data_IF_372775971896
#
_entry.id   IF_372775971896
#
_cell.length_a   1.000
_cell.length_b   1.000
_cell.length_c   1.000
_cell.angle_alpha   90.00
_cell.angle_beta   90.00
_cell.angle_gamma   90.00
#
_symmetry.space_group_name_H-M   'P 1'
#
loop_
_entity.id
_entity.type
_entity.pdbx_description
1 polymer ?
#
# COMPACT_ATOMS: atom_id res chain seq x y z
N UNK A 1 16.02 -9.64 -8.23
CA UNK A 1 16.68 -8.20 -7.58
C UNK A 1 15.18 -7.72 -6.86
N UNK A 2 15.27 -7.26 -5.64
CA UNK A 2 14.48 -7.06 -4.51
C UNK A 2 14.68 -5.49 -4.21
N UNK A 3 13.51 -5.03 -4.60
CA UNK A 3 13.98 -3.39 -3.48
C UNK A 3 14.09 -3.55 -1.93
N UNK A 4 13.88 -4.13 -1.25
CA UNK A 4 14.50 -5.13 0.11
C UNK A 4 15.17 -5.37 0.40
N UNK A 5 16.24 -6.06 -0.56
CA UNK A 5 17.17 -6.85 -0.85
C UNK A 5 18.19 -6.40 -1.68
N UNK A 6 18.34 -5.52 -1.87
CA UNK A 6 19.56 -4.83 -3.18
C UNK A 6 20.97 -5.00 -3.03
N UNK A 7 21.97 -5.56 -3.82
CA UNK A 7 23.15 -6.29 -2.82
C UNK A 7 23.77 -4.84 -3.56
N UNK A 8 23.73 -4.56 -4.52
CA UNK A 8 24.51 -3.30 -5.05
C UNK A 8 23.94 -2.20 -5.87
N UNK A 9 24.28 -1.11 -6.52
CA UNK A 9 23.36 -0.54 -7.01
C UNK A 9 22.93 0.89 -6.60
N UNK A 10 22.02 1.69 -7.28
CA UNK A 10 21.70 2.78 -6.46
C UNK A 10 19.83 3.27 -7.31
N UNK A 11 19.27 3.04 -5.68
CA UNK A 11 17.61 3.22 -5.68
C UNK A 11 17.43 4.84 -6.08
N UNK A 12 16.75 5.30 -7.50
CA UNK A 12 16.18 6.39 -8.01
C UNK A 12 14.35 6.06 -6.89
N UNK A 13 14.39 6.40 -6.02
CA UNK A 13 13.02 6.47 -4.62
C UNK A 13 12.15 7.76 -5.36
N UNK A 14 11.20 7.52 -6.24
CA UNK A 14 9.99 8.21 -6.62
C UNK A 14 8.58 8.30 -5.74
N UNK A 15 8.42 8.48 -4.51
CA UNK A 15 7.36 8.01 -3.88
C UNK A 15 5.74 9.54 -4.12
N UNK A 16 6.10 9.12 -5.83
CA UNK A 16 4.98 10.14 -6.63
C UNK A 16 3.81 9.71 -6.36
N UNK A 17 2.45 10.12 -5.85
CA UNK A 17 1.59 9.91 -5.92
C UNK A 17 0.48 9.92 -7.11
N UNK A 18 1.14 8.95 -7.94
CA UNK A 18 0.40 9.67 -9.56
C UNK A 18 -1.17 8.72 -9.63
N UNK A 19 -1.70 9.18 -8.56
CA UNK A 19 -3.01 8.41 -8.89
C UNK A 19 -4.22 9.32 -8.65
N UNK A 20 -5.60 9.39 -9.14
CA UNK A 20 -6.81 9.77 -8.93
C UNK A 20 -6.64 11.12 -8.32
N UNK A 21 -6.31 12.29 -8.32
CA UNK A 21 -6.05 13.54 -7.64
C UNK A 21 -7.41 14.14 -6.83
N UNK A 22 -8.44 14.36 -7.49
CA UNK A 22 -9.70 14.04 -6.75
C UNK A 22 -9.88 13.44 -5.54
N UNK A 23 -9.58 12.09 -5.31
CA UNK A 23 -9.43 11.41 -4.34
C UNK A 23 -8.49 11.61 -3.32
N UNK A 24 -7.71 11.92 -3.99
CA UNK A 24 -6.13 11.79 -2.84
C UNK A 24 -6.17 13.25 -1.74
N UNK A 25 -7.01 14.17 -2.55
CA UNK A 25 -7.67 15.61 -1.61
C UNK A 25 -8.35 15.29 -0.65
N UNK A 26 -9.21 14.42 0.02
CA UNK A 26 -10.22 13.26 0.78
C UNK A 26 -9.08 12.96 1.88
N UNK A 27 -7.55 12.68 1.38
CA UNK A 27 -7.03 12.19 2.63
C UNK A 27 -6.05 13.43 3.18
N UNK A 28 -6.38 13.12 4.90
CA UNK A 28 -5.75 14.18 5.33
C UNK A 28 -3.89 13.59 5.50
N UNK A 29 -3.47 14.45 5.35
CA UNK A 29 -2.03 14.42 5.30
C UNK A 29 -1.27 13.65 4.34
N UNK A 30 -2.34 13.54 2.69
CA UNK A 30 -1.70 12.62 1.72
C UNK A 30 -0.38 12.90 0.94
N UNK A 31 -0.36 14.15 1.19
CA UNK A 31 1.32 14.91 0.79
C UNK A 31 2.28 14.46 1.47
N UNK A 32 1.97 13.81 2.81
CA UNK A 32 3.53 12.96 3.81
C UNK A 32 3.72 11.69 3.14
N UNK A 33 2.99 11.12 2.35
CA UNK A 33 2.76 9.57 2.45
C UNK A 33 4.06 9.51 1.32
N UNK A 34 4.57 10.61 0.64
CA UNK A 34 6.10 10.70 -0.13
C UNK A 34 7.20 9.96 1.17
N UNK A 35 6.96 10.05 2.36
CA UNK A 35 7.53 9.29 3.62
C UNK A 35 7.07 8.06 4.10
N UNK A 36 6.15 7.43 3.31
CA UNK A 36 6.28 6.29 3.05
C UNK A 36 7.62 5.24 2.71
N UNK A 37 7.79 5.81 1.69
CA UNK A 37 9.14 5.03 1.22
C UNK A 37 10.73 5.32 1.73
N UNK A 38 10.56 6.06 3.24
CA UNK A 38 11.83 5.94 3.88
C UNK A 38 12.04 5.07 4.14
N UNK A 39 11.58 4.02 4.62
CA UNK A 39 11.87 2.84 5.12
C UNK A 39 13.23 2.50 3.90
N UNK A 40 13.12 2.25 3.15
CA UNK A 40 14.30 1.96 1.85
C UNK A 40 15.72 2.90 2.16
N UNK A 41 15.71 4.16 3.18
CA UNK A 41 17.21 4.02 3.32
C UNK A 41 18.05 3.48 4.19
N UNK A 42 16.96 2.14 4.98
CA UNK A 42 17.49 1.48 5.77
C UNK A 42 18.05 -0.13 4.19
N UNK A 43 18.12 0.42 3.22
CA UNK A 43 18.69 -0.21 2.25
C UNK A 43 20.07 0.11 2.33
N UNK A 44 20.97 1.03 3.26
CA UNK A 44 22.15 1.42 2.73
C UNK A 44 22.80 0.98 3.97
N UNK A 45 22.06 -0.10 4.60
CA UNK A 45 22.98 -1.18 5.52
C UNK A 45 24.18 -1.82 4.83
N UNK A 46 23.69 -2.21 3.15
CA UNK A 46 24.13 -2.63 2.68
C UNK A 46 25.58 -1.64 1.92
N UNK A 47 27.00 -1.94 1.87
CA UNK A 47 28.11 -0.99 1.61
C UNK A 47 27.88 -0.73 0.62
N UNK A 48 27.50 -1.71 -0.52
CA UNK A 48 27.62 -1.44 -2.32
C UNK A 48 26.28 -0.70 -2.66
N UNK A 49 25.02 -0.25 -2.03
CA UNK A 49 24.07 0.47 -2.20
C UNK A 49 24.35 1.85 -2.22
N UNK A 50 23.59 2.74 -2.77
CA UNK A 50 23.68 4.10 -2.73
C UNK A 50 21.87 4.52 -3.08
N UNK A 51 21.28 5.80 -2.44
CA UNK A 51 19.62 6.24 -2.62
C UNK A 51 19.52 7.38 -2.44
N UNK A 52 19.02 7.79 -3.57
CA UNK A 52 18.80 9.18 -4.35
C UNK A 52 17.18 9.03 -3.88
N UNK A 53 16.94 10.28 -2.94
CA UNK A 53 15.52 9.88 -2.70
C UNK A 53 14.99 11.31 -2.96
N UNK A 54 13.74 11.47 -3.62
CA UNK A 54 12.86 12.87 -4.16
C UNK A 54 11.80 12.82 -3.49
N UNK A 55 11.51 14.32 -3.47
CA UNK A 55 10.21 14.99 -2.62
C UNK A 55 9.82 16.61 -3.02
N UNK A 56 8.69 16.39 -2.94
CA UNK A 56 7.89 17.62 -3.37
C UNK A 56 8.55 18.91 -2.27
N UNK A 57 8.62 18.49 -0.87
CA UNK A 57 8.80 19.39 0.30
C UNK A 57 10.05 18.71 0.66
N UNK A 58 10.54 19.83 1.55
CA UNK A 58 12.02 19.41 2.31
C UNK A 58 11.72 18.36 3.54
N UNK A 59 12.00 17.46 3.84
CA UNK A 59 11.98 16.35 4.56
C UNK A 59 12.62 16.65 6.16
N UNK A 60 11.77 17.08 6.73
CA UNK A 60 13.32 17.09 8.46
C UNK A 60 13.92 16.76 8.63
N UNK A 61 15.16 16.91 8.96
CA UNK A 61 16.00 16.77 9.01
C UNK A 61 16.35 15.13 10.30
N UNK A 62 15.79 15.35 11.35
CA UNK A 62 15.47 15.00 12.42
C UNK A 62 14.52 13.51 12.32
N UNK A 63 13.74 13.23 10.81
CA UNK A 63 13.44 12.43 10.08
C UNK A 63 14.93 11.29 9.64
N UNK A 64 14.88 11.70 8.57
CA UNK A 64 16.43 11.20 8.30
C UNK A 64 17.32 10.92 9.03
N UNK A 65 17.78 11.47 9.60
CA UNK A 65 18.93 11.11 10.95
C UNK A 65 17.78 9.64 11.88
N UNK A 66 16.84 10.02 11.97
CA UNK A 66 16.41 8.81 12.83
C UNK A 66 15.92 7.21 12.15
N UNK A 67 16.19 7.46 10.54
CA UNK A 67 16.01 5.93 9.52
C UNK A 67 17.65 5.95 9.89
N UNK A 68 18.66 7.03 9.60
CA UNK A 68 20.02 6.17 9.76
C UNK A 68 20.50 5.51 10.77
N UNK A 69 19.99 5.98 11.94
CA UNK A 69 19.59 5.63 13.31
C UNK A 69 19.83 4.48 13.36
N UNK A 70 19.14 3.60 12.79
CA UNK A 70 19.32 2.17 12.67
C UNK A 70 20.39 1.24 12.22
N UNK A 71 21.11 2.39 11.49
CA UNK A 71 22.49 1.68 10.90
C UNK A 71 23.63 1.20 11.85
N UNK A 72 24.32 0.40 11.47
CA UNK A 72 25.55 0.32 12.34
C UNK A 72 26.87 1.57 12.07
N UNK A 73 26.83 2.22 10.74
CA UNK A 73 27.51 3.35 10.88
C UNK A 73 26.18 4.54 9.77
N UNK A 74 25.59 5.30 10.70
CA UNK A 74 24.91 6.27 10.41
C UNK A 74 25.97 7.46 9.28
N UNK A 75 27.10 7.93 10.10
CA UNK A 75 27.45 8.33 9.28
C UNK A 75 28.02 8.02 7.92
N UNK A 76 28.61 6.79 7.36
CA UNK A 76 29.16 6.16 6.20
C UNK A 76 27.65 6.34 5.30
N UNK A 77 26.93 5.91 5.94
CA UNK A 77 25.49 5.48 5.24
C UNK A 77 24.75 7.13 4.78
N UNK A 78 24.81 8.11 5.64
CA UNK A 78 24.62 9.59 5.27
C UNK A 78 25.93 9.68 3.46
N UNK A 79 26.67 9.64 3.20
CA UNK A 79 27.53 9.97 1.89
C UNK A 79 27.29 8.77 0.94
N UNK A 80 26.08 8.38 1.16
CA UNK A 80 25.53 7.25 -0.27
C UNK A 80 24.24 7.81 -0.06
N UNK A 81 23.79 8.61 1.30
CA UNK A 81 22.24 9.14 0.50
C UNK A 81 22.45 10.95 0.24
N UNK A 82 21.41 10.80 -1.44
CA UNK A 82 21.25 12.27 -1.83
C UNK A 82 19.55 12.33 -1.43
N UNK A 83 19.33 13.48 -1.11
CA UNK A 83 18.08 14.35 -0.77
C UNK A 83 17.94 14.78 -1.96
N UNK A 84 17.08 14.97 -3.03
CA UNK A 84 16.81 16.11 -3.93
C UNK A 84 15.29 16.53 -3.37
N UNK A 85 15.25 17.58 -2.90
CA UNK A 85 13.79 18.22 -2.80
C UNK A 85 14.11 19.36 -3.85
N UNK A 86 12.42 19.40 -4.08
CA UNK A 86 11.56 20.58 -5.24
C UNK A 86 11.29 21.92 -5.20
N UNK A 87 10.99 21.86 -3.51
CA UNK A 87 10.50 22.87 -3.01
C UNK A 87 8.97 23.63 -3.48
N UNK A 88 8.06 22.34 -4.10
CA UNK A 88 7.05 22.48 -4.93
C UNK A 88 5.36 21.91 -3.85
N UNK A 89 4.88 22.60 -3.40
CA UNK A 89 4.05 22.29 -2.13
C UNK A 89 2.19 21.90 -3.40
N UNK A 90 2.76 22.46 -4.33
CA UNK A 90 1.48 22.19 -5.12
C UNK A 90 1.04 20.33 -5.08
N UNK A 91 -0.30 20.24 -5.21
CA UNK A 91 -0.71 18.97 -5.10
C UNK A 91 -0.70 17.95 -6.44
N UNK A 92 -0.06 18.63 -7.24
CA UNK A 92 0.38 18.02 -8.43
C UNK A 92 1.57 16.40 -8.15
N UNK A 93 1.76 15.32 -9.08
CA UNK A 93 2.48 14.07 -8.66
C UNK A 93 3.72 14.59 -8.29
N UNK A 94 4.88 14.24 -8.16
CA UNK A 94 6.01 14.43 -7.70
C UNK A 94 6.76 13.97 -9.31
N UNK A 95 5.96 13.56 -9.33
CA UNK A 95 6.95 12.97 -11.27
C UNK A 95 6.62 14.20 -12.37
N UNK A 96 5.90 14.48 -12.00
CA UNK A 96 5.04 15.67 -13.21
C UNK A 96 5.67 17.10 -12.77
N UNK A 97 6.17 17.05 -11.04
CA UNK A 97 7.14 18.27 -10.98
C UNK A 97 8.43 17.89 -11.42
N UNK A 98 9.25 17.03 -11.45
CA UNK A 98 10.17 16.83 -11.82
C UNK A 98 10.37 17.00 -13.33
N UNK A 99 9.39 16.43 -14.12
CA UNK A 99 9.72 16.60 -15.62
C UNK A 99 9.34 17.93 -16.35
N UNK A 100 8.67 18.86 -15.29
CA UNK A 100 8.16 20.03 -15.78
C UNK A 100 9.27 21.14 -14.66
N UNK A 101 10.33 20.31 -14.36
CA UNK A 101 11.01 21.36 -12.91
C UNK A 101 12.26 21.72 -13.79
N UNK A 102 12.76 23.62 -13.78
CA UNK A 102 14.08 23.58 -14.30
C UNK A 102 14.89 22.86 -13.74
N UNK A 103 16.05 22.46 -14.38
CA UNK A 103 17.50 21.96 -13.95
C UNK A 103 16.92 20.96 -13.18
N UNK A 104 15.93 20.42 -12.99
CA UNK A 104 15.74 19.16 -11.79
C UNK A 104 16.36 18.07 -12.17
N UNK A 105 16.05 17.36 -13.89
CA UNK A 105 16.54 16.38 -14.65
C UNK A 105 18.30 16.39 -14.33
N UNK A 106 18.66 17.75 -14.88
CA UNK A 106 20.31 17.73 -14.32
C UNK A 106 20.86 17.77 -12.81
N UNK A 107 20.09 17.84 -11.89
CA UNK A 107 20.42 17.89 -10.43
C UNK A 107 20.34 16.15 -10.45
N UNK A 108 19.20 15.39 -10.62
CA UNK A 108 19.17 13.56 -10.35
C UNK A 108 20.54 13.42 -11.30
N UNK A 109 20.51 13.68 -12.52
CA UNK A 109 22.06 12.87 -13.08
C UNK A 109 23.23 13.00 -12.61
N UNK A 110 23.43 14.66 -11.83
CA UNK A 110 24.14 14.87 -11.13
C UNK A 110 24.71 14.10 -9.83
N UNK A 111 23.76 13.87 -9.11
CA UNK A 111 23.31 12.56 -8.31
C UNK A 111 23.86 11.52 -8.36
N UNK A 112 23.47 11.09 -9.79
CA UNK A 112 23.70 9.66 -10.15
C UNK A 112 25.47 9.46 -11.31
N UNK A 113 26.14 10.73 -11.09
CA UNK A 113 27.41 10.14 -11.81
C UNK A 113 28.37 9.70 -10.77
N UNK A 114 29.03 8.86 -11.87
CA UNK A 114 29.81 7.55 -11.18
C UNK A 114 29.30 6.74 -10.55
N UNK A 115 28.35 6.40 -10.72
CA UNK A 115 27.05 4.79 -10.56
C UNK A 115 26.82 4.19 -11.33
N UNK A 116 27.17 2.84 -11.31
CA UNK A 116 27.02 1.54 -11.90
C UNK A 116 25.73 1.03 -11.71
N UNK A 117 24.82 0.72 -12.66
CA UNK A 117 23.39 -0.19 -12.42
C UNK A 117 22.52 1.03 -11.39
N UNK A 118 21.98 2.21 -12.06
CA UNK A 118 20.50 2.49 -11.09
C UNK A 118 19.49 2.40 -11.69
N UNK A 119 18.34 2.25 -11.15
CA UNK A 119 17.22 2.08 -11.39
C UNK A 119 15.86 3.33 -10.74
N UNK A 120 14.77 3.63 -11.00
CA UNK A 120 13.62 3.99 -10.60
C UNK A 120 13.07 3.45 -9.50
N UNK A 121 12.59 3.69 -8.41
CA UNK A 121 11.87 2.71 -8.06
C UNK A 121 10.33 3.79 -7.57
N UNK A 122 9.18 3.71 -8.40
CA UNK A 122 8.13 5.02 -7.94
C UNK A 122 7.35 3.82 -6.70
N UNK A 123 6.45 4.76 -6.45
CA UNK A 123 5.22 4.19 -5.55
C UNK A 123 4.30 3.74 -6.24
N UNK A 124 3.69 4.45 -7.54
CA UNK A 124 2.84 3.61 -8.66
C UNK A 124 3.53 4.48 -9.82
N UNK A 125 3.66 3.41 -11.11
CA UNK A 125 3.53 3.56 -12.37
C UNK A 125 2.66 4.56 -13.16
N UNK A 126 3.09 5.56 -13.75
CA UNK A 126 2.32 5.90 -14.91
C UNK A 126 2.77 6.54 -15.97
N UNK A 127 2.25 6.87 -17.01
CA UNK A 127 2.66 7.54 -18.04
C UNK A 127 4.12 8.57 -17.50
N UNK A 128 4.01 9.38 -16.46
CA UNK A 128 4.32 9.99 -16.48
C UNK A 128 6.05 9.54 -15.88
N UNK A 129 5.62 8.49 -14.45
CA UNK A 129 7.12 7.38 -14.61
C UNK A 129 8.04 7.03 -15.80
N UNK A 130 7.41 6.65 -16.64
CA UNK A 130 7.52 5.97 -17.94
C UNK A 130 8.41 6.99 -18.62
N UNK A 131 7.80 8.32 -18.80
CA UNK A 131 8.38 9.81 -19.40
C UNK A 131 9.79 9.55 -18.64
N UNK A 132 9.78 10.39 -17.42
CA UNK A 132 10.98 9.90 -16.66
C UNK A 132 12.05 8.82 -16.79
N UNK A 133 11.83 7.84 -17.00
CA UNK A 133 12.66 6.62 -17.10
C UNK A 133 13.35 6.72 -18.35
N UNK A 134 12.77 7.01 -19.25
CA UNK A 134 13.09 7.29 -20.65
C UNK A 134 13.85 8.36 -20.90
N UNK A 135 13.97 9.64 -19.91
CA UNK A 135 14.67 10.69 -20.11
C UNK A 135 15.89 10.72 -19.34
N UNK A 136 15.54 9.66 -18.06
CA UNK A 136 17.02 9.29 -17.51
C UNK A 136 17.72 7.84 -18.05
N UNK A 137 17.04 7.51 -18.90
CA UNK A 137 17.57 6.40 -19.06
C UNK A 137 17.85 5.20 -18.39
N UNK A 138 17.03 5.01 -17.42
CA UNK A 138 16.66 4.22 -16.45
C UNK A 138 15.63 3.06 -15.95
N UNK A 139 15.71 2.00 -15.96
CA UNK A 139 14.89 1.08 -15.67
C UNK A 139 13.91 1.40 -14.39
N UNK A 140 12.72 0.76 -14.74
CA UNK A 140 11.70 0.86 -13.75
C UNK A 140 11.56 -0.17 -12.97
N UNK A 141 11.31 -0.45 -11.48
CA UNK A 141 10.84 -1.41 -10.95
C UNK A 141 9.85 -1.02 -10.44
N UNK A 142 8.98 -1.79 -11.42
CA UNK A 142 7.14 -1.57 -11.22
C UNK A 142 6.47 -2.38 -12.32
N UNK A 143 5.10 -2.66 -12.27
CA UNK A 143 4.57 -2.63 -13.71
C UNK A 143 4.60 -1.62 -14.26
N UNK A 144 4.66 -2.38 -15.90
CA UNK A 144 4.62 -1.21 -17.26
C UNK A 144 3.13 -0.78 -17.52
N UNK A 145 2.77 0.23 -17.73
CA UNK A 145 1.61 1.14 -17.80
C UNK A 145 0.38 0.12 -19.12
N UNK A 146 0.98 0.04 -19.51
CA UNK A 146 0.78 -1.15 -20.54
C UNK A 146 0.17 -2.55 -19.98
N UNK A 147 0.13 -2.61 -18.50
CA UNK A 147 -0.15 -3.81 -17.80
C UNK A 147 -1.43 -3.00 -16.92
N UNK A 148 -1.51 -1.79 -16.90
CA UNK A 148 -2.37 -0.77 -15.58
C UNK A 148 -3.32 -1.34 -15.25
N UNK A 149 -4.54 -1.87 -16.86
CA UNK A 149 -5.56 -2.15 -16.76
C UNK A 149 -5.86 -3.70 -15.80
N UNK A 150 -4.73 -4.43 -15.93
CA UNK A 150 -4.81 -5.65 -14.65
C UNK A 150 -5.03 -5.45 -13.29
N UNK A 151 -4.43 -4.39 -12.95
CA UNK A 151 -5.05 -4.05 -12.07
C UNK A 151 -6.14 -3.32 -11.58
N UNK A 152 -6.62 -3.03 -12.53
CA UNK A 152 -8.28 -2.41 -12.20
C UNK A 152 -9.23 -3.50 -11.78
N UNK A 153 -10.55 -2.88 -11.23
CA UNK A 153 -11.78 -3.63 -10.88
C UNK A 153 -11.74 -5.01 -12.07
N UNK A 154 -11.79 -4.61 -13.00
CA UNK A 154 -12.32 -5.56 -14.00
C UNK A 154 -11.07 -6.81 -14.96
N UNK A 155 -10.02 -5.69 -14.75
CA UNK A 155 -8.53 -6.87 -14.77
C UNK A 155 -8.21 -7.62 -13.69
N UNK A 156 -8.67 -7.28 -12.64
CA UNK A 156 -8.06 -8.02 -11.45
C UNK A 156 -9.20 -9.13 -11.28
N UNK A 157 -10.54 -9.28 -11.58
CA UNK A 157 -11.54 -10.20 -12.30
C UNK A 157 -10.97 -11.16 -12.89
N UNK A 158 -10.58 -10.50 -13.96
CA UNK A 158 -10.13 -11.55 -15.56
C UNK A 158 -8.93 -12.17 -15.03
N UNK A 159 -8.15 -11.63 -14.45
CA UNK A 159 -6.61 -12.60 -13.92
C UNK A 159 -7.10 -13.28 -12.85
N UNK A 160 -8.20 -13.30 -11.74
CA UNK A 160 -8.75 -14.27 -10.72
C UNK A 160 -9.26 -15.03 -11.52
N UNK A 161 -9.92 -15.34 -12.96
CA UNK A 161 -10.96 -15.99 -13.34
C UNK A 161 -9.78 -16.77 -14.14
N UNK A 162 -8.19 -16.56 -14.31
CA UNK A 162 -7.37 -17.25 -15.39
C UNK A 162 -6.52 -17.75 -14.17
N UNK A 163 -6.55 -17.10 -13.52
CA UNK A 163 -5.86 -18.25 -12.06
C UNK A 163 -6.71 -19.21 -11.01
N UNK A 164 -7.81 -19.23 -11.34
CA UNK A 164 -8.99 -19.89 -10.85
C UNK A 164 -9.15 -19.92 -9.03
N UNK A 165 -9.02 -18.18 -9.39
CA UNK A 165 -9.41 -17.64 -7.71
C UNK A 165 -10.64 -17.39 -7.42
N UNK A 166 -11.30 -17.86 -6.58
CA UNK A 166 -12.67 -17.60 -6.09
C UNK A 166 -12.79 -15.68 -6.15
N UNK A 167 -13.61 -15.37 -6.63
CA UNK A 167 -14.67 -14.21 -7.05
C UNK A 167 -15.96 -13.64 -6.37
N UNK A 168 -16.32 -12.73 -5.71
CA UNK A 168 -17.78 -12.54 -5.61
C UNK A 168 -18.40 -12.90 -7.00
N UNK A 169 -19.68 -13.30 -7.25
CA UNK A 169 -20.89 -13.50 -8.12
C UNK A 169 -20.57 -12.07 -8.84
N UNK A 170 -20.56 -11.84 -10.04
CA UNK A 170 -20.37 -10.53 -10.49
C UNK A 170 -19.98 -10.39 -11.94
N UNK A 171 -20.07 -9.22 -12.35
CA UNK A 171 -19.83 -9.07 -14.08
C UNK A 171 -18.57 -7.84 -13.90
N UNK A 172 -18.19 -7.25 -15.38
CA UNK A 172 -16.75 -6.91 -15.17
C UNK A 172 -17.04 -6.01 -16.62
N UNK A 173 -16.10 -5.33 -17.02
CA UNK A 173 -15.97 -4.28 -17.96
C UNK A 173 -17.14 -3.54 -18.62
N UNK A 174 -18.28 -3.44 -17.64
CA UNK A 174 -18.94 -1.77 -17.79
C UNK A 174 -18.80 -0.92 -17.75
N UNK A 175 -18.98 0.01 -19.14
CA UNK A 175 -18.88 1.01 -19.48
C UNK A 175 -20.21 1.93 -19.19
N UNK A 176 -21.50 1.65 -19.14
CA UNK A 176 -22.35 2.46 -18.75
C UNK A 176 -23.45 2.63 -18.07
N UNK A 177 -24.66 3.08 -17.43
CA UNK A 177 -25.50 2.73 -16.20
C UNK A 177 -26.39 1.49 -17.11
N UNK A 178 -26.83 1.69 -17.97
CA UNK A 178 -27.57 0.53 -18.68
C UNK A 178 -27.19 -0.87 -18.85
N UNK A 179 -25.69 -0.73 -19.21
CA UNK A 179 -24.76 -2.10 -18.99
C UNK A 179 -24.75 -2.52 -17.41
N UNK A 180 -24.69 -1.92 -16.14
CA UNK A 180 -24.55 -2.22 -15.07
C UNK A 180 -25.95 -2.22 -14.89
N UNK A 181 -27.11 -1.92 -14.78
CA UNK A 181 -28.65 -2.16 -15.04
C UNK A 181 -28.92 -3.70 -15.31
N UNK A 182 -28.44 -3.86 -16.74
CA UNK A 182 -28.61 -4.97 -17.21
C UNK A 182 -28.03 -6.06 -16.20
N UNK A 183 -26.36 -6.09 -16.38
CA UNK A 183 -25.69 -6.71 -15.36
C UNK A 183 -26.33 -7.22 -13.87
N UNK A 184 -26.63 -6.12 -13.53
CA UNK A 184 -28.04 -5.97 -11.91
C UNK A 184 -28.67 -6.94 -12.12
N UNK A 185 -30.09 -7.12 -13.15
CA UNK A 185 -30.82 -7.94 -13.30
C UNK A 185 -30.02 -9.32 -13.68
N UNK A 186 -29.05 -9.85 -14.12
CA UNK A 186 -28.55 -10.83 -14.73
C UNK A 186 -28.26 -11.76 -13.07
N UNK A 187 -27.58 -10.66 -12.64
CA UNK A 187 -27.55 -11.25 -10.83
C UNK A 187 -28.17 -11.73 -10.48
N UNK A 188 -29.34 -11.61 -10.08
CA UNK A 188 -30.48 -11.86 -9.60
C UNK A 188 -31.14 -13.83 -9.96
N UNK A 189 -31.22 -14.47 -8.76
CA UNK A 189 -31.96 -13.72 -7.76
C UNK A 189 -30.69 -13.82 -7.01
N UNK A 190 -30.43 -12.79 -5.63
CA UNK A 190 -29.76 -12.24 -4.78
C UNK A 190 -29.78 -13.07 -3.79
N UNK A 191 -28.16 -13.77 -2.92
CA UNK A 191 -28.99 -14.29 -2.02
C UNK A 191 -28.51 -12.94 -1.08
N UNK A 192 -29.19 -13.29 0.46
CA UNK A 192 -28.83 -12.92 2.05
C UNK A 192 -29.16 -11.08 1.43
N UNK A 193 -30.14 -10.87 0.99
CA UNK A 193 -30.47 -9.35 1.59
C UNK A 193 -30.78 -8.24 0.73
N UNK A 194 -30.39 -8.94 -0.87
CA UNK A 194 -30.73 -8.20 -1.73
C UNK A 194 -29.97 -7.20 -2.51
N UNK A 195 -28.25 -6.95 -1.57
CA UNK A 195 -27.57 -6.26 -2.11
C UNK A 195 -26.55 -6.33 -3.19
N UNK A 196 -26.34 -5.48 -3.40
CA UNK A 196 -25.16 -5.47 -4.89
C UNK A 196 -24.01 -4.16 -4.43
N UNK A 197 -22.57 -4.71 -4.63
CA UNK A 197 -21.93 -3.20 -4.87
C UNK A 197 -21.37 -3.20 -6.41
N UNK A 198 -21.70 -2.02 -6.64
CA UNK A 198 -21.03 -1.56 -8.04
C UNK A 198 -19.88 -0.52 -7.54
N UNK A 199 -18.08 -1.31 -8.37
CA UNK A 199 -16.92 -0.69 -8.19
C UNK A 199 -16.53 -0.12 -9.30
N UNK A 200 -15.83 0.75 -9.10
CA UNK A 200 -15.37 1.97 -10.48
C UNK A 200 -14.02 1.29 -10.10
N UNK A 201 -13.58 1.34 -11.55
CA UNK A 201 -11.91 0.22 -12.02
C UNK A 201 -11.15 0.76 -11.85
N UNK A 202 -11.27 2.34 -11.49
CA UNK A 202 -9.34 3.18 -10.90
C UNK A 202 -10.09 3.93 -9.86
N UNK A 203 -10.31 3.38 -8.74
CA UNK A 203 -10.47 3.99 -7.58
C UNK A 203 -9.76 3.37 -6.12
N UNK A 204 -9.66 4.61 -5.29
CA UNK A 204 -8.95 3.32 -4.05
C UNK A 204 -9.28 4.12 -3.37
N UNK A 205 -9.36 3.54 -1.79
CA UNK A 205 -9.97 3.88 -0.15
C UNK A 205 -11.11 3.68 -0.20
N UNK A 206 -11.80 2.67 -0.93
CA UNK A 206 -13.29 2.33 -1.16
C UNK A 206 -14.61 3.91 -1.79
N UNK A 207 -13.63 5.14 -2.51
CA UNK A 207 -14.20 5.75 -3.16
C UNK A 207 -15.35 5.79 -4.16
N UNK A 208 -14.79 4.94 -4.85
CA UNK A 208 -15.41 4.58 -6.15
C UNK A 208 -16.30 3.06 -5.90
N UNK A 209 -17.74 3.33 -4.43
CA UNK A 209 -17.62 1.85 -4.41
C UNK A 209 -19.33 2.64 -4.38
N UNK A 210 -20.36 1.78 -4.67
CA UNK A 210 -21.42 2.00 -4.39
C UNK A 210 -22.63 0.86 -4.15
N UNK A 211 -23.41 1.03 -2.93
CA UNK A 211 -23.64 -0.06 -2.54
C UNK A 211 -25.38 0.13 -2.68
N UNK A 212 -26.29 -0.93 -3.65
CA UNK A 212 -27.36 -0.85 -3.87
C UNK A 212 -28.29 -1.98 -3.22
N UNK A 213 -29.64 -1.21 -2.59
CA UNK A 213 -30.28 -2.54 -2.29
C UNK A 213 -31.59 -2.77 -3.46
N UNK A 214 -31.10 -3.69 -4.37
CA UNK A 214 -31.62 -4.01 -5.35
C UNK A 214 -33.27 -4.17 -5.12
N UNK A 215 -34.32 -4.04 -5.75
CA UNK A 215 -35.97 -4.02 -5.92
C UNK A 215 -36.03 -4.37 -7.35
N UNK A 216 -37.06 -4.09 -7.92
CA UNK A 216 -37.78 -4.26 -8.61
C UNK A 216 -37.88 -3.10 -9.91
N UNK A 217 -37.48 -2.08 -9.24
CA UNK A 217 -37.02 -0.88 -10.08
C UNK A 217 -35.88 -0.71 -10.55
N UNK A 218 -35.69 0.26 -11.32
CA UNK A 218 -34.08 0.64 -11.87
C UNK A 218 -33.41 1.06 -10.60
N UNK A 219 -32.27 0.91 -10.83
CA UNK A 219 -30.78 1.32 -10.22
C UNK A 219 -30.91 2.77 -9.66
N UNK A 220 -31.38 3.61 -10.54
CA UNK A 220 -31.13 4.88 -10.09
C UNK A 220 -32.32 5.46 -8.95
N UNK A 221 -33.43 4.47 -9.24
CA UNK A 221 -34.77 4.72 -8.04
C UNK A 221 -34.39 3.59 -6.88
N UNK A 222 -33.42 2.79 -6.69
CA UNK A 222 -33.17 2.42 -5.37
C UNK A 222 -32.45 2.94 -4.53
N UNK A 223 -32.26 2.33 -3.09
CA UNK A 223 -31.41 2.89 -2.32
C UNK A 223 -30.34 2.50 -2.45
N UNK A 224 -28.90 3.45 -2.45
CA UNK A 224 -28.09 3.98 -3.20
C UNK A 224 -27.26 4.29 -1.75
N UNK A 225 -26.12 3.45 -1.46
CA UNK A 225 -25.18 4.16 -0.62
C UNK A 225 -24.16 4.31 -1.49
N UNK A 226 -23.46 5.49 -1.85
CA UNK A 226 -22.36 5.98 -2.09
C UNK A 226 -21.13 5.98 -1.15
N UNK A 227 -20.24 5.64 -1.59
CA UNK A 227 -18.88 5.86 -0.15
C UNK A 227 -18.46 7.90 -0.42
N UNK A 228 -18.71 7.97 -1.37
CA UNK A 228 -18.46 9.85 -1.89
C UNK A 228 -19.27 10.24 -1.34
N UNK A 229 -19.32 11.69 0.23
CA UNK A 229 -20.39 12.40 -0.02
C UNK A 229 -21.57 13.03 -1.15
N UNK A 230 -21.05 13.22 -1.57
CA UNK A 230 -21.29 14.33 -3.02
C UNK A 230 -21.51 13.43 -3.98
N UNK A 231 -21.48 12.26 -4.17
CA UNK A 231 -22.05 11.38 -5.34
C UNK A 231 -23.70 10.71 -5.68
N UNK A 232 -23.71 10.95 -6.67
CA UNK A 232 -25.12 10.61 -7.12
C UNK A 232 -25.16 9.70 -8.55
N UNK A 233 -26.16 9.07 -8.65
CA UNK A 233 -26.31 8.49 -9.93
C UNK A 233 -25.96 9.04 -11.06
N UNK A 234 -25.93 10.13 -11.01
CA UNK A 234 -25.71 10.98 -12.08
C UNK A 234 -24.16 11.43 -12.08
N UNK A 235 -23.42 11.52 -11.57
CA UNK A 235 -22.32 11.71 -11.61
C UNK A 235 -21.38 10.63 -11.70
N UNK A 236 -21.90 9.71 -10.87
CA UNK A 236 -21.16 8.24 -10.67
C UNK A 236 -21.40 7.11 -12.35
N UNK A 237 -22.25 7.66 -12.75
CA UNK A 237 -22.80 7.53 -14.43
C UNK A 237 -21.62 7.80 -15.18
N UNK A 238 -21.14 9.27 -15.35
CA UNK A 238 -20.10 9.57 -15.87
C UNK A 238 -19.10 9.17 -15.41
N UNK A 239 -18.64 8.68 -14.44
CA UNK A 239 -17.57 8.09 -14.02
C UNK A 239 -17.40 6.46 -14.24
N UNK A 240 -18.35 5.84 -14.21
CA UNK A 240 -18.63 4.77 -15.06
C UNK A 240 -18.51 5.01 -17.01
N UNK A 241 -18.60 5.61 -17.26
CA UNK A 241 -18.32 5.67 -18.70
C UNK A 241 -16.79 6.01 -19.06
N UNK A 242 -16.00 7.00 -18.01
CA UNK A 242 -14.63 7.42 -18.16
C UNK A 242 -13.91 5.96 -17.79
N UNK A 243 -13.98 5.05 -16.60
CA UNK A 243 -13.07 4.82 -15.83
C UNK A 243 -13.81 3.21 -15.84
N UNK A 244 -15.03 2.78 -16.22
CA UNK A 244 -15.57 1.66 -16.22
C UNK A 244 -16.08 1.05 -15.07
N UNK A 245 -16.59 0.10 -14.75
CA UNK A 245 -16.88 -0.69 -13.83
C UNK A 245 -16.96 -1.96 -13.63
N UNK A 246 -17.34 -2.87 -12.38
CA UNK A 246 -17.72 -3.83 -12.33
C UNK A 246 -18.84 -4.12 -11.21
N UNK A 247 -19.96 -4.96 -11.11
CA UNK A 247 -20.84 -5.28 -10.47
C UNK A 247 -20.75 -6.28 -10.05
N UNK A 248 -20.90 -6.36 -8.23
CA UNK A 248 -20.58 -7.80 -7.74
C UNK A 248 -22.10 -7.84 -6.95
N UNK A 249 -22.54 -9.36 -6.37
CA UNK A 249 -22.97 -9.71 -5.16
C UNK A 249 -22.09 -9.04 -3.62
N UNK A 250 -23.35 -8.49 -3.05
CA UNK A 250 -22.65 -8.15 -1.19
C UNK A 250 -22.08 -9.26 -0.74
N UNK A 251 -21.41 -9.37 0.13
CA UNK A 251 -20.55 -10.25 0.85
C UNK A 251 -21.15 -10.11 2.16
N UNK A 252 -22.39 -10.78 2.56
CA UNK A 252 -23.19 -10.55 3.67
C UNK A 252 -23.22 -11.59 4.83
N UNK A 253 -22.45 -12.86 4.25
CA UNK A 253 -21.95 -13.87 5.12
C UNK A 253 -21.39 -13.26 6.19
N UNK A 254 -21.66 -13.72 7.94
CA UNK A 254 -20.35 -14.03 8.87
C UNK A 254 -20.14 -14.75 9.88
N UNK A 255 -18.92 -14.74 10.31
CA UNK A 255 -17.95 -13.97 10.10
C UNK A 255 -17.55 -13.70 8.33
N UNK A 256 -16.88 -12.85 8.38
CA UNK A 256 -15.96 -12.07 7.30
C UNK A 256 -14.74 -11.45 7.43
N UNK A 257 -13.68 -11.66 7.12
CA UNK A 257 -12.35 -11.06 7.46
C UNK A 257 -11.78 -10.60 6.03
N UNK A 258 -11.59 -9.74 6.10
CA UNK A 258 -10.44 -8.75 5.18
C UNK A 258 -9.03 -9.02 4.97
N UNK A 259 -8.55 -10.49 4.60
CA UNK A 259 -6.91 -10.47 4.55
C UNK A 259 -6.53 -9.55 3.38
N UNK A 260 -5.25 -9.20 3.21
CA UNK A 260 -4.30 -9.51 2.21
C UNK A 260 -3.29 -10.32 2.14
N UNK A 261 -2.57 -9.93 0.47
CA UNK A 261 -1.12 -10.99 0.53
C UNK A 261 -0.19 -9.34 -0.35
N UNK A 262 0.80 -9.43 0.19
CA UNK A 262 1.67 -8.53 -0.80
C UNK A 262 2.16 -9.67 -1.60
N UNK A 263 2.62 -9.90 -2.64
CA UNK A 263 3.61 -10.31 -3.43
C UNK A 263 4.65 -9.43 -4.67
N UNK A 264 5.86 -10.23 -5.02
CA UNK A 264 6.75 -9.62 -5.53
C UNK A 264 6.67 -10.36 -6.89
N UNK A 265 7.14 -9.50 -8.23
CA UNK A 265 7.78 -10.31 -9.31
C UNK A 265 8.99 -9.68 -9.69
N UNK A 266 10.29 -10.24 -9.74
CA UNK A 266 11.17 -10.01 -10.40
C UNK A 266 11.46 -9.77 -12.03
N UNK A 267 12.57 -9.08 -12.16
CA UNK A 267 12.25 -8.67 -13.59
C UNK A 267 13.16 -9.67 -14.76
N UNK A 268 13.21 -10.61 -13.93
CA UNK A 268 13.47 -11.95 -14.65
C UNK A 268 11.96 -13.24 -14.23
N UNK A 269 10.65 -12.69 -14.34
CA UNK A 269 9.91 -13.36 -14.15
C UNK A 269 9.47 -14.41 -13.35
N UNK A 270 10.64 -14.13 -12.01
CA UNK A 270 10.57 -15.07 -11.06
C UNK A 270 9.33 -14.61 -10.00
N UNK A 271 8.91 -14.70 -9.38
CA UNK A 271 7.43 -14.10 -8.41
C UNK A 271 7.37 -15.42 -7.01
N UNK A 272 6.97 -14.56 -5.97
CA UNK A 272 7.28 -15.05 -4.20
C UNK A 272 5.91 -14.31 -4.09
N UNK A 273 5.01 -14.59 -2.78
CA UNK A 273 4.46 -14.48 -1.89
C UNK A 273 5.03 -13.88 -0.72
N UNK A 274 5.30 -12.86 -0.06
CA UNK A 274 6.36 -11.65 0.69
C UNK A 274 5.52 -12.04 1.91
N UNK A 275 4.74 -11.70 2.16
CA UNK A 275 3.39 -11.67 3.31
C UNK A 275 1.98 -12.31 2.81
N UNK A 276 1.56 -11.77 4.16
CA UNK A 276 0.37 -11.85 5.22
C UNK A 276 -0.54 -10.96 5.36
N UNK A 277 -1.29 -10.69 5.70
CA UNK A 277 -1.99 -9.10 6.22
C UNK A 277 -3.30 -9.97 6.76
N UNK A 278 -3.65 -9.33 8.06
CA UNK A 278 -5.25 -8.91 8.44
C UNK A 278 -5.36 -7.47 8.23
N UNK A 279 -5.86 -6.83 7.22
CA UNK A 279 -6.10 -5.56 7.51
C UNK A 279 -7.22 -5.13 8.09
N UNK A 280 -6.82 -3.79 8.97
CA UNK A 280 -7.62 -3.28 10.08
C UNK A 280 -8.81 -2.52 9.55
N UNK A 281 -9.73 -2.29 9.33
CA UNK A 281 -10.32 -1.34 8.43
C UNK A 281 -11.18 -0.34 9.52
N UNK A 282 -11.40 0.27 9.10
CA UNK A 282 -12.38 1.58 10.11
C UNK A 282 -13.39 2.56 8.83
N UNK A 283 -13.91 3.71 9.02
CA UNK A 283 -14.49 4.77 8.63
C UNK A 283 -16.11 4.06 8.96
N UNK A 284 -16.76 4.84 8.22
CA UNK A 284 -18.21 4.58 8.72
C UNK A 284 -19.01 3.97 7.82
N UNK A 285 -18.71 3.30 6.87
CA UNK A 285 -18.70 1.96 6.45
C UNK A 285 -17.70 0.59 6.72
N UNK A 286 -16.79 0.46 7.62
CA UNK A 286 -16.02 -0.24 7.73
C UNK A 286 -15.05 -0.86 6.67
N UNK A 287 -14.52 0.15 5.83
CA UNK A 287 -13.71 -0.03 4.29
C UNK A 287 -13.01 0.96 3.96
N UNK A 288 -12.70 1.65 5.12
CA UNK A 288 -11.26 2.63 4.99
C UNK A 288 -9.77 1.69 6.03
N UNK A 289 -8.84 1.84 5.21
CA UNK A 289 -7.60 1.23 5.80
C UNK A 289 -7.00 1.77 6.79
N UNK A 290 -6.70 1.41 8.40
CA UNK A 290 -6.42 1.91 9.10
C UNK A 290 -4.68 1.09 9.18
N UNK A 291 -4.29 0.13 8.76
CA UNK A 291 -3.21 -0.33 9.20
C UNK A 291 -3.73 -1.94 8.90
N UNK A 292 -2.80 -2.74 9.66
CA UNK A 292 -2.35 -4.22 9.68
C UNK A 292 -2.15 -4.83 10.78
N UNK A 293 -2.29 -6.17 10.51
CA UNK A 293 -1.91 -6.67 11.52
C UNK A 293 -1.05 -8.22 10.58
N UNK A 294 0.31 -8.34 10.84
CA UNK A 294 1.05 -9.55 10.19
C UNK A 294 1.48 -10.45 10.92
N UNK A 295 1.07 -11.98 10.96
CA UNK A 295 1.00 -11.96 9.55
C UNK A 295 -0.95 -12.42 9.43
N UNK A 296 -1.06 -12.19 8.43
CA UNK A 296 -3.01 -13.05 8.36
C UNK A 296 -3.29 -14.21 9.45
N UNK A 297 -4.24 -14.21 9.87
CA UNK A 297 -4.56 -15.39 10.66
C UNK A 297 -4.35 -17.20 10.35
N UNK A 298 -3.86 -17.85 11.11
CA UNK A 298 -3.60 -19.74 10.68
C UNK A 298 -4.59 -19.94 9.74
N UNK A 299 -5.72 -19.70 10.57
CA UNK A 299 -7.33 -20.35 9.75
C UNK A 299 -7.25 -20.58 8.21
N UNK A 300 -6.89 -19.28 7.63
CA UNK A 300 -6.62 -18.84 5.92
C UNK A 300 -5.55 -18.39 5.46
N UNK A 301 -4.79 -18.27 6.00
CA UNK A 301 -3.11 -18.01 5.75
C UNK A 301 -2.97 -18.26 4.60
N UNK A 302 -2.78 -20.00 5.02
CA UNK A 302 -2.25 -20.66 3.75
C UNK A 302 -3.07 -20.38 2.17
N UNK A 303 -4.34 -20.21 2.27
CA UNK A 303 -5.51 -20.23 1.45
C UNK A 303 -5.59 -19.35 0.78
N UNK A 304 -5.11 -18.23 1.78
CA UNK A 304 -4.67 -16.28 0.68
C UNK A 304 -3.75 -16.69 0.32
N UNK A 305 -2.36 -17.23 0.50
CA UNK A 305 -1.35 -17.31 0.32
C UNK A 305 -1.19 -18.18 -1.17
N UNK A 306 -2.09 -19.25 -1.44
CA UNK A 306 -1.73 -20.23 -2.41
C UNK A 306 -2.35 -19.02 -3.77
N UNK A 307 -3.75 -18.76 -3.53
CA UNK A 307 -4.14 -17.76 -4.07
C UNK A 307 -3.55 -16.68 -4.90
N UNK A 308 -2.60 -15.85 -3.86
CA UNK A 308 -1.96 -14.79 -4.28
C UNK A 308 -1.40 -15.52 -5.15
N UNK A 309 -0.15 -16.74 -5.16
CA UNK A 309 0.89 -17.15 -5.57
C UNK A 309 0.24 -17.29 -6.90
N UNK A 310 -1.07 -17.78 -7.28
CA UNK A 310 -1.91 -18.06 -8.69
C UNK A 310 -2.15 -16.88 -9.33
N UNK A 311 -2.06 -15.97 -8.66
CA UNK A 311 -2.44 -14.28 -9.22
C UNK A 311 -1.12 -14.45 -9.16
N UNK A 312 0.06 -14.17 -8.82
CA UNK A 312 1.46 -13.62 -9.20
C UNK A 312 1.94 -14.45 -10.03
N UNK A 313 1.28 -15.84 -10.45
CA UNK A 313 1.99 -16.54 -11.77
C UNK A 313 1.49 -16.06 -12.82
N UNK A 314 -0.17 -15.85 -12.96
CA UNK A 314 -0.60 -15.12 -14.18
C UNK A 314 0.16 -13.87 -14.33
N UNK A 315 0.19 -12.94 -13.65
CA UNK A 315 1.00 -11.07 -13.67
C UNK A 315 1.95 -12.07 -14.26
N UNK A 316 3.27 -12.69 -13.37
CA UNK A 316 4.57 -12.63 -14.42
C UNK A 316 4.40 -13.21 -15.88
N UNK A 317 3.82 -14.18 -15.69
CA UNK A 317 3.39 -14.51 -17.38
C UNK A 317 2.77 -13.59 -18.04
N UNK A 318 2.10 -12.09 -18.03
CA UNK A 318 2.28 -11.17 -18.68
C UNK A 318 3.31 -9.93 -18.72
N UNK A 319 4.50 -10.38 -17.99
CA UNK A 319 5.40 -9.65 -17.59
C UNK A 319 5.37 -8.47 -16.64
N UNK A 320 4.64 -8.58 -15.92
CA UNK A 320 4.35 -7.53 -14.50
C UNK A 320 6.14 -8.34 -13.83
N UNK A 321 6.49 -6.35 -13.31
CA UNK A 321 7.57 -6.05 -12.41
C UNK A 321 7.01 -5.67 -11.28
N UNK A 322 7.49 -5.97 -9.78
CA UNK A 322 7.66 -5.33 -8.79
C UNK A 322 6.51 -5.43 -7.62
N UNK A 323 6.19 -4.82 -7.23
CA UNK A 323 5.36 -5.35 -5.83
C UNK A 323 4.29 -4.68 -6.13
N UNK A 324 2.94 -5.91 -5.87
CA UNK A 324 1.71 -5.60 -5.27
C UNK A 324 1.02 -6.07 -4.52
N UNK A 325 -0.05 -5.82 -4.45
CA UNK A 325 -1.15 -6.41 -2.54
C UNK A 325 -2.11 -6.77 -3.81
N UNK A 326 -3.22 -7.80 -3.09
CA UNK A 326 -4.10 -8.08 -3.38
C UNK A 326 -4.72 -8.55 -2.13
N UNK A 327 -5.88 -7.97 -2.29
CA UNK A 327 -7.05 -7.66 -0.98
C UNK A 327 -7.78 -9.28 -1.24
N UNK A 328 -8.32 -9.76 -0.05
CA UNK A 328 -9.31 -11.04 -0.41
C UNK A 328 -10.62 -11.13 0.68
N UNK A 329 -11.50 -11.77 0.94
CA UNK A 329 -12.55 -11.96 1.51
C UNK A 329 -12.03 -13.43 2.06
N UNK A 330 -12.10 -13.20 3.64
CA UNK A 330 -12.09 -14.63 4.13
C UNK A 330 -13.28 -14.98 4.56
N UNK A 331 -13.73 -16.63 3.91
CA UNK A 331 -15.44 -16.18 4.92
C UNK A 331 -15.08 -18.12 4.74
N UNK A 332 -16.10 -18.37 6.01
CA UNK A 332 -16.31 -19.38 6.82
C UNK A 332 -17.03 -20.42 5.79
N UNK A 333 -16.71 -21.37 5.38
CA UNK A 333 -17.49 -22.42 5.11
C UNK A 333 -17.14 -23.65 6.17
N UNK A 334 -18.30 -24.87 5.69
CA UNK A 334 -18.34 -25.88 5.85
C UNK A 334 -17.06 -26.74 5.99
N UNK A 335 -16.28 -26.62 4.99
CA UNK A 335 -14.79 -27.17 4.81
C UNK A 335 -13.32 -26.34 5.15
N UNK A 336 -13.99 -25.68 5.87
CA UNK A 336 -13.07 -24.52 6.64
C UNK A 336 -12.95 -22.95 6.33
N UNK A 337 -11.93 -22.18 5.52
CA UNK A 337 -12.12 -20.62 5.21
C UNK A 337 -11.79 -20.77 3.44
N UNK A 338 -12.41 -19.81 2.53
CA UNK A 338 -12.41 -19.67 1.35
C UNK A 338 -11.92 -18.24 1.42
N UNK A 339 -10.60 -18.34 0.58
CA UNK A 339 -10.29 -16.80 0.14
C UNK A 339 -10.78 -16.41 -1.23
N UNK A 340 -11.84 -15.07 -1.07
CA UNK A 340 -12.24 -14.45 -2.51
C UNK A 340 -11.67 -13.36 -3.04
N UNK A 341 -10.77 -13.34 -3.92
CA UNK A 341 -10.48 -11.71 -4.67
C UNK A 341 -11.32 -10.69 -4.36
N UNK A 342 -10.71 -9.74 -3.73
CA UNK A 342 -11.52 -8.30 -3.69
C UNK A 342 -11.06 -7.16 -5.01
N UNK A 343 -9.52 -7.01 -4.56
CA UNK A 343 -8.88 -6.55 -5.95
C UNK A 343 -7.67 -7.12 -5.70
N UNK A 344 -6.84 -6.25 -6.88
CA UNK A 344 -5.33 -6.60 -7.00
C UNK A 344 -4.99 -4.70 -7.07
N UNK A 345 -3.55 -4.36 -6.44
CA UNK A 345 -2.82 -3.28 -6.15
C UNK A 345 -1.88 -3.02 -7.40
N UNK A 346 -1.68 -3.20 -8.53
CA UNK A 346 -0.52 -2.98 -9.33
C UNK A 346 0.51 -2.24 -8.93
N UNK A 347 0.76 -2.27 -7.52
CA UNK A 347 1.47 -0.59 -6.88
C UNK A 347 2.06 -1.08 -5.35
N UNK A 348 2.81 0.12 -4.89
CA UNK A 348 3.27 -0.78 -3.95
C UNK A 348 1.99 0.41 -2.46
N UNK A 349 1.55 -0.24 -1.61
CA UNK A 349 0.46 -0.16 -0.74
C UNK A 349 0.72 -0.04 0.83
N UNK A 350 -0.32 0.35 1.28
CA UNK A 350 -0.27 0.26 2.85
C UNK A 350 0.40 -0.88 3.81
N UNK A 351 0.55 -1.98 3.08
CA UNK A 351 1.17 -3.27 3.78
C UNK A 351 2.42 -3.40 3.46
N UNK A 352 2.86 -2.29 2.29
CA UNK A 352 4.32 -2.75 1.73
C UNK A 352 5.15 -1.93 2.83
N UNK A 353 5.37 -0.83 3.11
CA UNK A 353 5.91 0.13 4.16
C UNK A 353 6.35 -0.81 5.42
N UNK A 354 4.74 -1.18 6.09
CA UNK A 354 5.11 -2.02 7.47
C UNK A 354 6.00 -3.18 7.13
N UNK A 355 5.38 -3.78 6.33
CA UNK A 355 6.45 -5.20 5.63
C UNK A 355 8.52 -5.00 5.87
N UNK A 356 8.23 -3.75 4.67
CA UNK A 356 9.45 -3.57 4.74
C UNK A 356 10.23 -2.70 5.89
N UNK A 357 9.41 -1.79 6.50
CA UNK A 357 10.16 -1.64 7.94
C UNK A 357 10.63 -2.83 9.03
N UNK A 358 9.49 -3.93 8.74
CA UNK A 358 9.48 -5.02 9.97
C UNK A 358 11.01 -5.34 8.94
N UNK A 359 10.97 -6.33 8.05
CA UNK A 359 12.09 -6.80 7.35
C UNK A 359 13.37 -6.25 7.53
N UNK A 360 13.59 -4.85 7.02
CA UNK A 360 14.80 -4.45 7.17
C UNK A 360 15.35 -3.53 8.39
N UNK A 361 14.28 -3.55 9.04
CA UNK A 361 15.14 -3.03 10.85
C UNK A 361 15.59 -4.67 11.43
N UNK A 362 15.13 -5.39 11.22
CA UNK A 362 15.27 -6.74 11.80
C UNK A 362 16.08 -7.78 10.87
N UNK A 363 16.17 -7.78 9.70
CA UNK A 363 17.29 -8.64 8.90
C UNK A 363 16.68 -10.02 8.82
N UNK A 364 15.30 -10.04 9.14
CA UNK A 364 14.68 -11.19 9.10
C UNK A 364 14.23 -11.83 7.70
N UNK A 365 14.06 -12.97 7.53
CA UNK A 365 13.89 -13.80 6.05
C UNK A 365 12.11 -14.50 5.87
N UNK A 366 11.51 -13.52 5.22
CA UNK A 366 10.56 -14.81 4.90
C UNK A 366 10.15 -16.08 4.48
N UNK A 367 9.96 -16.62 5.81
CA UNK A 367 9.08 -18.43 5.91
C UNK A 367 8.19 -18.67 5.40
N UNK A 368 8.28 -18.99 3.32
CA UNK A 368 6.81 -19.23 3.11
C UNK A 368 6.08 -20.71 4.09
N UNK A 369 7.10 -21.46 4.37
CA UNK A 369 6.45 -22.39 5.34
C UNK A 369 5.06 -22.43 6.72
N UNK A 370 5.57 -21.49 7.16
CA UNK A 370 4.60 -20.62 8.34
C UNK A 370 4.15 -19.41 8.09
N UNK A 371 4.49 -19.04 6.64
CA UNK A 371 4.04 -17.72 6.39
C UNK A 371 4.32 -16.59 7.68
N UNK A 372 5.69 -16.47 8.12
CA UNK A 372 6.05 -15.33 9.06
C UNK A 372 7.45 -15.01 8.85
N UNK A 373 7.76 -14.23 9.28
CA UNK A 373 9.33 -13.30 9.32
C UNK A 373 9.82 -14.27 10.19
N UNK A 374 11.64 -14.77 10.12
CA UNK A 374 12.28 -15.26 11.07
C UNK A 374 13.69 -14.79 11.45
N UNK A 375 13.87 -14.56 12.16
CA UNK A 375 15.27 -14.20 12.67
C UNK A 375 16.00 -15.25 13.27
N UNK A 376 16.90 -16.00 12.43
CA UNK A 376 17.02 -17.27 13.17
C UNK A 376 15.85 -18.42 13.61
N UNK A 377 16.15 -18.36 14.90
CA UNK A 377 14.40 -19.37 15.32
C UNK A 377 13.16 -18.69 15.60
N UNK A 378 13.80 -17.42 15.95
CA UNK A 378 12.50 -16.70 16.38
C UNK A 378 11.90 -15.52 15.15
N UNK A 379 10.44 -16.26 15.58
CA UNK A 379 9.56 -15.38 14.24
C UNK A 379 9.34 -14.18 15.02
N UNK A 380 9.02 -13.28 13.79
CA UNK A 380 8.75 -11.65 14.09
C UNK A 380 7.04 -11.77 13.78
N UNK A 381 6.38 -10.89 14.22
CA UNK A 381 5.23 -10.30 14.18
C UNK A 381 5.04 -8.69 14.10
N UNK A 382 4.00 -8.24 13.91
CA UNK A 382 4.05 -6.74 13.97
C UNK A 382 2.31 -6.39 13.93
N UNK A 383 2.28 -5.06 14.35
CA UNK A 383 1.16 -4.42 13.72
C UNK A 383 1.01 -3.47 13.64
N UNK A 384 0.62 -2.78 12.56
CA UNK A 384 1.21 -1.30 11.92
C UNK A 384 -0.55 -0.83 11.86
N UNK A 385 -0.15 0.38 11.88
CA UNK A 385 -1.14 2.29 11.56
C UNK A 385 -0.51 3.11 10.40
N UNK A 386 -1.70 3.92 9.75
CA UNK A 386 -0.84 5.42 9.05
C UNK A 386 -1.75 5.79 10.20
N UNK A 387 -2.53 5.87 10.89
CA UNK A 387 -3.67 6.90 11.09
C UNK A 387 -3.41 7.14 12.97
N UNK A 388 -2.62 7.16 13.31
CA UNK A 388 -2.37 7.65 15.13
C UNK A 388 -2.31 9.24 14.59
N UNK A 389 -3.38 9.51 15.22
CA UNK A 389 -4.06 11.18 15.09
C UNK A 389 -4.77 11.38 16.50
N UNK A 390 -3.80 12.50 16.96
CA UNK A 390 -4.16 13.24 18.35
C UNK A 390 -4.21 14.80 18.35
N UNK A 391 -4.93 15.55 18.72
CA UNK A 391 -4.68 16.79 19.10
C UNK A 391 -3.78 17.67 19.47
N UNK A 392 -3.31 16.86 21.10
CA UNK A 392 -1.72 16.73 21.78
C UNK A 392 -0.65 16.65 20.64
N UNK A 393 -0.91 15.96 19.40
CA UNK A 393 -0.11 15.72 18.49
C UNK A 393 1.03 16.97 17.59
N UNK A 394 -0.64 17.49 17.30
CA UNK A 394 -0.42 19.20 16.58
C UNK A 394 0.45 20.25 17.41
N UNK A 395 1.28 20.51 16.53
CA UNK A 395 2.35 21.23 16.30
C UNK A 395 3.82 20.81 16.80
N UNK A 396 3.61 19.76 17.41
CA UNK A 396 5.03 18.88 17.56
C UNK A 396 6.27 18.80 16.66
N UNK A 397 7.39 18.50 16.69
CA UNK A 397 8.10 18.44 15.70
C UNK A 397 8.84 16.96 15.83
N UNK A 398 8.85 16.38 14.59
CA UNK A 398 9.20 14.89 14.54
C UNK A 398 10.56 14.32 15.61
N UNK A 399 11.78 15.12 16.05
CA UNK A 399 12.39 15.28 16.53
C UNK A 399 11.79 15.04 18.29
N UNK A 400 10.96 15.82 18.79
CA UNK A 400 10.46 15.63 19.72
C UNK A 400 9.19 13.85 20.33
N UNK A 401 9.00 13.81 19.31
CA UNK A 401 8.16 12.33 19.34
C UNK A 401 8.90 11.55 19.58
N UNK A 402 10.41 11.59 18.89
CA UNK A 402 11.24 10.22 18.10
C UNK A 402 11.86 10.19 19.79
N UNK A 403 11.87 11.81 20.62
CA UNK A 403 12.73 11.49 21.76
C UNK A 403 11.67 10.78 22.79
N UNK A 404 10.73 11.46 22.82
CA UNK A 404 9.81 10.81 23.52
C UNK A 404 9.27 9.27 23.58
N UNK A 405 9.48 9.15 22.63
CA UNK A 405 9.41 7.50 22.36
C UNK A 405 10.41 6.36 22.74
N UNK A 406 11.67 7.01 22.42
CA UNK A 406 12.53 6.49 22.81
C UNK A 406 12.92 6.26 24.59
N UNK A 407 12.45 7.58 25.05
CA UNK A 407 12.39 8.10 26.65
C UNK A 407 12.08 7.11 27.82
N UNK A 408 10.58 6.70 26.78
CA UNK A 408 9.58 5.74 27.18
C UNK A 408 10.01 4.58 27.04
N UNK A 409 11.06 3.91 26.33
CA UNK A 409 11.46 2.55 25.91
C UNK A 409 10.26 1.87 25.43
N UNK A 410 9.53 2.39 24.27
CA UNK A 410 8.59 2.39 23.10
C UNK A 410 9.37 2.02 21.38
N UNK A 411 10.48 3.14 21.92
CA UNK A 411 11.61 2.63 20.51
C UNK A 411 12.00 1.45 19.80
N UNK A 412 12.83 0.99 18.74
CA UNK A 412 12.74 -0.13 18.35
C UNK A 412 14.53 -0.65 19.10
N UNK A 413 13.92 -1.49 19.61
CA UNK A 413 15.50 -2.59 20.39
C UNK A 413 16.06 -3.16 19.50
N UNK A 414 17.52 -2.98 19.15
CA UNK A 414 18.51 -3.92 18.24
C UNK A 414 19.06 -5.15 18.85
N UNK A 415 19.30 -5.12 20.09
CA UNK A 415 19.86 -6.68 20.22
C UNK A 415 17.81 -7.48 20.39
N UNK A 416 17.26 -7.11 20.77
CA UNK A 416 16.02 -7.64 20.85
C UNK A 416 15.12 -8.07 19.37
N UNK A 417 15.59 -6.80 18.22
CA UNK A 417 14.92 -6.84 17.23
C UNK A 417 13.02 -6.49 17.39
N UNK A 418 12.59 -5.54 18.34
CA UNK A 418 11.29 -5.07 18.74
C UNK A 418 11.38 -4.10 19.40
N UNK A 419 10.04 -3.37 19.25
CA UNK A 419 9.88 -2.00 19.37
C UNK A 419 9.19 -1.55 18.37
N UNK A 420 9.00 0.18 18.27
CA UNK A 420 8.52 0.36 17.24
C UNK A 420 9.28 1.27 16.20
N UNK A 421 8.78 1.05 14.64
CA UNK A 421 9.34 2.00 13.51
C UNK A 421 8.74 3.20 13.17
N UNK A 422 8.96 4.55 13.14
CA UNK A 422 7.83 5.51 13.14
C UNK A 422 8.04 5.78 11.92
N UNK A 423 6.77 6.07 11.07
CA UNK A 423 6.53 6.97 9.80
C UNK A 423 5.56 8.07 9.68
N UNK A 424 5.61 8.77 8.25
CA UNK A 424 4.77 10.21 8.27
C UNK A 424 4.86 10.98 9.40
N UNK A 425 6.13 11.10 9.67
CA UNK A 425 6.74 11.93 10.93
C UNK A 425 6.75 13.68 10.45
N UNK A 426 6.70 13.80 9.41
CA UNK A 426 6.32 15.24 8.42
C UNK A 426 4.76 15.11 8.86
N UNK A 427 3.93 14.93 8.73
CA UNK A 427 2.66 15.30 9.47
C UNK A 427 1.94 15.40 10.18
N UNK A 428 3.25 15.68 11.96
CA UNK A 428 2.95 15.66 12.82
C UNK A 428 2.66 17.14 13.13
N UNK A 429 3.70 18.37 12.81
CA UNK A 429 3.19 19.75 13.10
C UNK A 429 1.90 20.20 12.08
N UNK A 430 1.42 20.24 10.74
CA UNK A 430 0.47 20.17 10.52
C UNK A 430 -1.23 19.56 11.28
N UNK A 431 -0.63 18.24 11.07
CA UNK A 431 -1.81 17.72 11.06
C UNK A 431 -2.36 16.64 12.65
N UNK A 432 -1.00 17.01 13.58
CA UNK A 432 -1.19 16.19 14.38
C UNK A 432 -1.26 14.69 14.39
N UNK A 433 -0.66 13.88 13.40
CA UNK A 433 -0.84 12.59 12.73
C UNK A 433 0.83 11.63 12.54
N UNK A 434 0.71 10.82 12.68
CA UNK A 434 1.91 9.69 12.53
C UNK A 434 1.20 8.35 11.83
N UNK A 435 2.62 7.46 11.42
CA UNK A 435 1.79 5.86 11.54
C UNK A 435 3.41 5.56 12.43
N UNK A 436 3.26 4.21 12.64
CA UNK A 436 4.34 2.98 13.43
C UNK A 436 3.80 1.84 12.81
N UNK A 437 4.90 1.08 13.18
CA UNK A 437 5.18 -0.23 13.18
C UNK A 437 5.38 -0.85 13.83
N UNK A 438 4.80 -1.38 14.81
CA UNK A 438 5.32 -2.16 16.30
C UNK A 438 5.62 -3.88 15.74
N UNK A 439 6.51 -3.90 15.78
CA UNK A 439 7.49 -5.19 15.92
C UNK A 439 7.34 -6.14 17.22
N UNK A 440 7.28 -7.08 17.37
CA UNK A 440 7.33 -7.76 18.38
C UNK A 440 7.97 -9.76 17.92
N UNK A 441 8.45 -10.23 19.39
CA UNK A 441 8.78 -12.33 19.25
C UNK A 441 7.74 -12.66 19.08
N UNK A 442 6.16 -12.37 19.62
CA UNK A 442 4.69 -12.92 19.26
C UNK A 442 4.03 -11.70 18.75
N UNK A 443 2.85 -12.03 18.25
CA UNK A 443 1.25 -11.86 18.28
C UNK A 443 0.60 -11.01 19.49
N UNK A 444 0.97 -11.47 20.75
CA UNK A 444 0.61 -10.61 21.99
C UNK A 444 1.13 -9.91 22.36
N UNK A 445 3.39 -9.77 21.92
CA UNK A 445 3.55 -8.79 22.17
C UNK A 445 3.65 -7.73 21.61
N UNK A 446 3.73 -8.15 19.22
CA UNK A 446 3.24 -6.49 19.38
C UNK A 446 1.98 -6.05 19.23
N UNK A 447 0.81 -6.37 19.75
CA UNK A 447 -0.34 -5.96 19.97
C UNK A 447 -0.40 -5.59 21.72
N UNK A 448 0.69 -6.38 22.34
CA UNK A 448 0.83 -5.06 23.37
C UNK A 448 1.33 -3.69 23.45
N UNK A 449 2.17 -3.82 22.45
CA UNK A 449 3.27 -2.77 22.20
C UNK A 449 2.80 -1.68 21.21
N UNK A 450 1.80 -2.09 20.48
CA UNK A 450 1.01 -1.24 19.80
C UNK A 450 -0.17 -0.53 20.72
N UNK A 451 -0.82 -1.37 21.43
CA UNK A 451 -1.89 -0.46 21.80
C UNK A 451 -1.15 0.14 23.32
N UNK A 452 0.06 0.03 23.83
CA UNK A 452 1.00 0.83 24.57
C UNK A 452 1.33 2.03 24.12
N UNK A 453 1.94 2.13 22.55
CA UNK A 453 1.94 3.06 22.02
C UNK A 453 1.23 3.93 21.52
N UNK A 454 -0.35 3.22 20.97
CA UNK A 454 -1.13 4.81 21.06
C UNK A 454 -1.64 5.37 22.48
N UNK A 455 -1.60 4.58 23.18
CA UNK A 455 -1.97 5.08 24.43
C UNK A 455 -1.01 6.48 24.52
N UNK A 456 0.34 5.91 25.04
CA UNK A 456 1.39 7.11 25.11
C UNK A 456 1.05 8.05 23.57
N UNK A 457 0.90 8.00 22.91
CA UNK A 457 1.03 9.21 21.96
C UNK A 457 -0.80 9.47 21.61
N UNK A 458 -1.88 9.30 22.03
CA UNK A 458 -3.13 9.63 21.85
C UNK A 458 -4.01 9.31 23.38
N UNK A 459 -3.48 9.92 24.53
CA UNK A 459 -4.01 9.49 25.72
C UNK A 459 -5.78 9.60 26.15
N UNK A 460 -6.53 10.36 24.64
CA UNK A 460 -7.50 10.03 24.98
C UNK A 460 -8.61 9.18 24.22
N UNK A 461 -7.72 8.55 23.44
CA UNK A 461 -7.88 7.03 23.23
C UNK A 461 -7.87 6.11 24.36
#
# INVERSE_FOLDING_TARGET
>A
MSIFEPNEGTLVVIPSLSLPQDELRRITGARCYEERLLFLLLTLKRPGVKVVYLTSTPVDPAIVDYYLDFLDDPAEARTRLKMITLGDRSLRPLTEKILHGPGTLTRIRQALDGTADAWLVPFVVSQAEERLSVMLGLPIYGPATALAHLGSKSGGRMVAEEAKVPLARGFADLRSLTEVEHAARALAPLSHGGRMMVKLNNSYSGLGNAIVIKDDRPLTACHTSFSAADEDWTTFAEKIAERGAVIEEFIDQRPLYSPSALARITPGGLYDVVATHEQVLGGPNGDVYQGCVFPARPEYRAEVGECAERIAGVLAGRGAVGLFGMDFFALKTDGGYRALLCEINLRIGGTTHPFGAALLTTGAVYDPGTGTLRCGDQSKYYVATDNCAAGCLRGRTPGEIVARIRAEGLGFDRETRTGNVLHLLGALPEYGKLGFTSIGNSAEEAAELHRRTLRFLCPAL
#
